data_IF_707036679711
#
_entry.id   IF_707036679711
#
_cell.length_a   1.000
_cell.length_b   1.000
_cell.length_c   1.000
_cell.angle_alpha   90.00
_cell.angle_beta   90.00
_cell.angle_gamma   90.00
#
_symmetry.space_group_name_H-M   'P 1'
#
loop_
_entity.id
_entity.type
_entity.pdbx_description
1 polymer ?
#
# COMPACT_ATOMS: atom_id res chain seq x y z
N UNK A 1 -15.08 13.17 17.75
CA UNK A 1 -15.91 14.94 17.49
C UNK A 1 -16.90 14.91 16.41
N UNK A 2 -17.82 15.30 15.84
CA UNK A 2 -18.92 14.61 15.63
C UNK A 2 -18.82 15.39 13.83
N UNK A 3 -17.73 14.85 13.10
CA UNK A 3 -17.80 15.06 11.69
C UNK A 3 -18.82 14.72 10.64
N UNK A 4 -19.89 13.76 10.96
CA UNK A 4 -20.91 13.76 10.33
C UNK A 4 -22.28 14.14 10.26
N UNK A 5 -22.83 15.29 11.59
CA UNK A 5 -23.40 15.95 12.07
C UNK A 5 -23.02 17.02 11.58
N UNK A 6 -21.58 17.62 11.59
CA UNK A 6 -21.35 19.23 10.67
C UNK A 6 -21.34 18.73 9.60
N UNK A 7 -21.21 17.51 8.33
CA UNK A 7 -22.00 17.29 7.04
C UNK A 7 -22.86 17.66 6.86
N UNK A 8 -24.25 16.94 7.80
CA UNK A 8 -25.11 16.94 7.96
C UNK A 8 -26.14 18.78 7.85
N UNK A 9 -25.30 19.23 8.24
CA UNK A 9 -25.90 20.68 8.59
C UNK A 9 -25.35 21.18 7.85
N UNK A 10 -24.10 20.92 7.16
CA UNK A 10 -23.64 22.00 5.94
C UNK A 10 -24.17 21.59 4.50
N UNK A 11 -24.47 20.60 4.28
CA UNK A 11 -25.61 20.58 3.27
C UNK A 11 -26.84 20.61 3.72
N UNK A 12 -27.76 20.99 4.61
CA UNK A 12 -28.90 21.39 4.99
C UNK A 12 -28.55 22.88 4.82
N UNK A 13 -28.01 23.41 5.11
CA UNK A 13 -27.59 25.11 5.13
C UNK A 13 -27.63 25.29 3.71
N UNK A 14 -26.92 24.46 3.07
CA UNK A 14 -26.60 24.57 1.34
C UNK A 14 -27.78 24.44 0.81
N UNK A 15 -28.83 23.18 1.12
CA UNK A 15 -30.45 23.29 0.34
C UNK A 15 -31.00 24.34 0.69
N UNK A 16 -31.18 24.82 2.17
CA UNK A 16 -31.74 26.19 2.86
C UNK A 16 -31.41 27.41 1.98
N UNK A 17 -30.13 27.81 1.86
CA UNK A 17 -29.64 28.92 0.78
C UNK A 17 -30.01 28.71 -0.54
N UNK A 18 -30.35 27.73 -1.09
CA UNK A 18 -30.48 27.45 -2.63
C UNK A 18 -32.26 27.71 -2.55
N UNK A 19 -33.47 26.87 -1.70
CA UNK A 19 -34.33 27.56 -1.79
C UNK A 19 -34.51 28.52 -1.24
N UNK A 20 -34.19 29.49 -0.09
CA UNK A 20 -33.92 30.63 -0.39
C UNK A 20 -33.71 31.80 -1.48
N UNK A 21 -32.84 31.58 -2.27
CA UNK A 21 -32.71 32.20 -3.83
C UNK A 21 -33.33 31.43 -4.57
N UNK A 22 -33.73 30.42 -4.75
CA UNK A 22 -35.00 30.23 -5.47
C UNK A 22 -36.65 30.92 -5.24
N UNK A 23 -36.86 31.41 -3.72
CA UNK A 23 -37.81 31.77 -3.71
C UNK A 23 -37.95 33.31 -3.31
N UNK A 24 -36.62 33.87 -3.73
CA UNK A 24 -36.41 35.43 -4.17
C UNK A 24 -36.14 35.49 -5.71
N UNK A 25 -35.97 34.56 -5.97
CA UNK A 25 -35.98 34.68 -7.66
C UNK A 25 -37.71 34.83 -8.04
N UNK A 26 -38.10 33.94 -7.73
CA UNK A 26 -39.68 33.49 -8.04
C UNK A 26 -40.49 34.04 -7.85
N UNK A 27 -40.51 35.05 -6.59
CA UNK A 27 -41.54 36.08 -5.82
C UNK A 27 -40.78 37.38 -5.95
N UNK A 28 -41.21 38.26 -7.01
CA UNK A 28 -40.24 39.53 -7.54
C UNK A 28 -40.82 40.50 -6.55
N UNK A 29 -42.16 40.23 -5.99
CA UNK A 29 -42.51 40.91 -4.78
C UNK A 29 -41.96 40.99 -3.53
N UNK A 30 -41.12 40.35 -2.99
CA UNK A 30 -40.48 39.95 -1.94
C UNK A 30 -39.80 40.41 -1.41
N UNK A 31 -39.24 40.96 -2.13
CA UNK A 31 -37.46 41.83 -1.78
C UNK A 31 -37.52 43.33 -2.97
N UNK A 32 -37.36 44.36 -2.67
CA UNK A 32 -37.35 45.42 -3.29
C UNK A 32 -35.77 45.27 -4.37
N UNK A 33 -36.37 45.87 -5.73
CA UNK A 33 -35.40 45.93 -6.91
C UNK A 33 -33.94 46.03 -6.85
N UNK A 34 -33.73 47.43 -5.48
CA UNK A 34 -32.82 47.99 -5.20
C UNK A 34 -31.88 47.05 -4.29
N UNK A 35 -32.19 46.16 -3.94
CA UNK A 35 -31.44 45.53 -2.79
C UNK A 35 -31.67 43.87 -3.62
N UNK A 36 -31.96 43.70 -4.07
CA UNK A 36 -32.12 41.95 -4.70
C UNK A 36 -30.80 41.89 -5.12
N UNK A 37 -30.47 42.35 -5.79
CA UNK A 37 -29.15 42.30 -6.34
C UNK A 37 -27.73 41.92 -5.27
N UNK A 38 -27.58 42.64 -3.98
CA UNK A 38 -26.42 42.52 -3.39
C UNK A 38 -27.12 41.21 -2.08
N UNK A 39 -28.92 41.27 -1.85
CA UNK A 39 -28.54 40.00 -0.96
C UNK A 39 -28.84 38.88 -2.12
N UNK A 40 -28.93 38.51 -3.02
CA UNK A 40 -28.65 37.40 -3.89
C UNK A 40 -26.72 36.93 -3.82
N UNK A 41 -26.23 38.42 -4.15
CA UNK A 41 -24.88 38.30 -3.69
C UNK A 41 -24.00 37.57 -2.21
N UNK A 42 -24.79 38.22 -2.11
CA UNK A 42 -24.34 37.71 -0.07
C UNK A 42 -24.57 36.37 0.18
N UNK A 43 -26.36 36.22 -0.20
CA UNK A 43 -26.06 34.27 -0.20
C UNK A 43 -25.84 33.57 -1.35
N UNK A 44 -25.36 34.06 -2.82
CA UNK A 44 -23.96 33.23 -3.32
C UNK A 44 -22.98 33.22 -2.77
N UNK A 45 -22.04 34.23 -1.69
CA UNK A 45 -20.82 33.97 -0.81
C UNK A 45 -20.84 33.25 0.30
N UNK A 46 -22.09 33.46 0.60
CA UNK A 46 -22.54 31.92 1.48
C UNK A 46 -22.42 30.75 1.06
N UNK A 47 -23.52 30.67 0.08
CA UNK A 47 -23.02 28.98 -0.50
C UNK A 47 -21.71 28.77 -0.88
N UNK A 48 -20.61 29.52 -1.35
CA UNK A 48 -19.68 28.74 -1.59
C UNK A 48 -18.95 28.91 -0.68
N UNK A 49 -18.38 29.27 0.48
CA UNK A 49 -18.30 28.96 1.76
C UNK A 49 -18.63 27.57 2.54
N UNK A 50 -19.94 27.72 2.35
CA UNK A 50 -20.47 26.00 2.76
C UNK A 50 -19.89 25.24 1.61
N UNK A 51 -20.10 25.66 0.36
CA UNK A 51 -19.68 24.39 -0.50
C UNK A 51 -18.01 23.88 -0.50
N UNK A 52 -17.21 25.19 -0.37
CA UNK A 52 -15.45 24.93 0.14
C UNK A 52 -15.65 24.09 1.16
N UNK A 53 -16.24 24.16 2.50
CA UNK A 53 -16.30 23.75 3.35
C UNK A 53 -16.33 22.58 3.48
N UNK A 54 -17.36 22.02 3.03
CA UNK A 54 -17.66 20.58 2.59
C UNK A 54 -16.91 19.93 2.38
N UNK A 55 -16.21 20.50 1.16
CA UNK A 55 -14.90 20.21 0.14
C UNK A 55 -14.09 19.84 0.93
N UNK A 56 -13.82 20.65 1.58
CA UNK A 56 -12.38 20.77 2.34
C UNK A 56 -12.44 19.13 3.77
N UNK A 57 -13.68 19.06 4.47
CA UNK A 57 -14.43 17.81 4.83
C UNK A 57 -14.02 16.71 4.01
N UNK A 58 -14.16 16.36 2.97
CA UNK A 58 -13.86 15.60 2.00
C UNK A 58 -12.52 15.51 1.86
N UNK A 59 -11.90 16.31 1.61
CA UNK A 59 -10.46 16.10 1.80
C UNK A 59 -9.77 15.30 3.01
N UNK A 60 -10.26 15.83 3.98
CA UNK A 60 -9.98 15.29 5.26
C UNK A 60 -10.35 14.24 5.63
N UNK A 61 -11.34 13.50 5.07
CA UNK A 61 -11.66 11.66 5.40
C UNK A 61 -11.18 11.29 4.36
N UNK A 62 -11.18 11.30 3.33
CA UNK A 62 -9.96 11.25 2.17
C UNK A 62 -8.29 10.99 2.78
N UNK A 63 -7.78 11.55 3.42
CA UNK A 63 -6.27 12.22 4.07
C UNK A 63 -6.17 10.93 4.74
N UNK A 64 -7.50 10.93 5.96
CA UNK A 64 -7.33 9.86 6.98
C UNK A 64 -7.95 8.28 6.92
N UNK A 65 -8.59 8.13 5.60
CA UNK A 65 -8.53 6.95 5.15
C UNK A 65 -7.29 6.68 4.27
N UNK A 66 -6.74 7.18 3.38
CA UNK A 66 -5.64 6.93 2.52
C UNK A 66 -4.58 6.14 2.88
N UNK A 67 -4.17 5.93 4.58
CA UNK A 67 -2.67 5.44 5.73
C UNK A 67 -3.81 3.69 5.68
N UNK A 68 -4.55 3.80 5.73
CA UNK A 68 -5.48 2.24 5.73
C UNK A 68 -5.68 1.25 4.59
N UNK A 69 -5.49 2.04 3.41
CA UNK A 69 -5.94 1.63 1.52
C UNK A 69 -4.18 0.65 1.35
N UNK A 70 -4.60 -0.52 0.94
CA UNK A 70 -3.85 -0.91 0.41
C UNK A 70 -2.64 -0.39 -0.66
N UNK A 71 -1.32 -0.67 -1.03
CA UNK A 71 -0.56 0.53 -1.60
C UNK A 71 -1.07 0.28 -3.14
N UNK A 72 -1.52 -0.75 -3.75
CA UNK A 72 -2.35 -0.46 -5.48
C UNK A 72 -3.38 0.29 -5.26
N UNK A 73 -4.17 -0.01 -4.24
CA UNK A 73 -5.33 0.75 -4.12
C UNK A 73 -5.09 2.50 -3.85
N UNK A 74 -4.14 3.06 -2.85
CA UNK A 74 -3.19 4.02 -2.40
C UNK A 74 -2.88 4.75 -3.96
N UNK A 75 -2.63 3.89 -4.67
CA UNK A 75 -1.49 4.57 -5.95
C UNK A 75 -2.64 5.00 -6.98
N UNK A 76 -3.96 4.66 -7.29
CA UNK A 76 -4.96 4.50 -7.82
C UNK A 76 -6.03 5.82 -7.45
N UNK A 77 -6.00 5.70 -6.44
CA UNK A 77 -6.78 6.45 -5.58
C UNK A 77 -6.58 8.00 -5.12
N UNK A 78 -4.86 8.36 -4.96
CA UNK A 78 -4.38 9.54 -4.79
C UNK A 78 -4.44 10.83 -5.36
N UNK A 79 -4.97 10.49 -6.87
CA UNK A 79 -5.04 11.91 -7.30
C UNK A 79 -6.44 12.21 -8.27
N UNK A 80 -6.89 10.94 -7.59
CA UNK A 80 -8.72 11.57 -7.98
C UNK A 80 -9.30 12.85 -7.29
N UNK A 81 -9.88 13.51 -7.48
CA UNK A 81 -10.60 14.58 -6.95
C UNK A 81 -11.93 14.07 -6.01
N UNK A 82 -12.48 14.13 -4.71
CA UNK A 82 -13.72 14.21 -4.51
C UNK A 82 -14.52 14.72 -5.37
N UNK A 83 -15.51 13.45 -5.82
CA UNK A 83 -16.98 13.32 -6.43
C UNK A 83 -17.92 13.11 -5.51
N UNK A 84 -19.04 12.56 -6.08
CA UNK A 84 -19.99 12.62 -5.34
C UNK A 84 -20.15 11.14 -4.44
N UNK A 85 -18.85 10.32 -4.81
CA UNK A 85 -17.92 9.48 -4.16
C UNK A 85 -16.33 9.66 -3.78
N UNK A 86 -15.74 9.49 -2.27
CA UNK A 86 -14.64 9.95 -1.81
C UNK A 86 -13.42 10.12 -2.37
N UNK A 87 -13.58 8.92 -3.40
CA UNK A 87 -12.10 8.50 -4.00
C UNK A 87 -12.41 8.74 -5.59
N UNK A 88 -13.85 9.17 -6.16
CA UNK A 88 -14.31 9.66 -7.12
C UNK A 88 -15.18 8.29 -7.81
N UNK A 89 -15.74 8.66 -8.95
CA UNK A 89 -16.41 7.46 -9.79
C UNK A 89 -15.75 6.68 -10.44
N UNK A 90 -16.04 5.20 -10.33
CA UNK A 90 -15.44 3.59 -11.46
C UNK A 90 -13.55 3.70 -10.65
N UNK A 91 -13.87 3.93 -9.24
CA UNK A 91 -12.45 3.77 -8.53
C UNK A 91 -12.07 1.77 -8.76
N UNK A 92 -13.52 1.01 -8.30
CA UNK A 92 -13.54 -0.57 -8.95
C UNK A 92 -12.71 -0.57 -9.85
N UNK A 93 -12.95 -0.03 -11.17
CA UNK A 93 -12.65 -0.10 -12.55
C UNK A 93 -11.17 0.29 -12.57
N UNK A 94 -11.29 1.22 -11.99
CA UNK A 94 -9.31 1.90 -11.98
C UNK A 94 -8.56 0.37 -10.93
N UNK A 95 -9.38 0.20 -10.17
CA UNK A 95 -8.24 -0.72 -9.25
C UNK A 95 -7.87 -2.07 -10.27
N UNK A 96 -9.36 -2.82 -11.06
CA UNK A 96 -9.33 -3.98 -11.63
C UNK A 96 -8.14 -3.44 -13.13
N UNK A 97 -8.64 -2.37 -13.81
CA UNK A 97 -7.26 -2.02 -14.73
C UNK A 97 -5.86 -2.05 -14.31
N UNK A 98 -6.14 -1.54 -12.89
CA UNK A 98 -4.33 -1.45 -12.59
C UNK A 98 -3.80 -2.55 -12.33
N UNK A 99 -4.85 -3.67 -11.87
CA UNK A 99 -4.38 -5.10 -11.17
C UNK A 99 -4.21 -6.26 -12.79
N UNK A 100 -4.95 -5.68 -13.84
CA UNK A 100 -4.87 -6.45 -14.93
C UNK A 100 -3.34 -5.72 -15.48
N UNK A 101 -3.18 -4.52 -15.91
CA UNK A 101 -1.99 -3.97 -16.34
C UNK A 101 -0.74 -4.21 -15.56
N UNK A 102 -0.76 -4.65 -13.98
CA UNK A 102 0.21 -4.65 -13.15
C UNK A 102 0.81 -6.30 -13.66
N UNK A 103 -0.46 -7.39 -13.67
CA UNK A 103 -0.31 -9.08 -14.25
C UNK A 103 0.44 -8.84 -15.35
N UNK A 104 -0.25 -7.98 -16.77
CA UNK A 104 0.67 -7.90 -17.40
C UNK A 104 1.87 -7.58 -17.71
N UNK A 105 1.82 -6.44 -17.00
CA UNK A 105 3.77 -5.97 -16.75
C UNK A 105 4.51 -6.91 -16.50
N UNK A 106 4.03 -7.88 -15.26
CA UNK A 106 5.19 -9.25 -15.01
C UNK A 106 5.49 -10.05 -16.12
N UNK A 107 4.97 -10.09 -16.90
CA UNK A 107 5.22 -10.77 -18.44
C UNK A 107 6.75 -9.95 -18.83
N UNK A 108 6.44 -8.81 -18.98
CA UNK A 108 7.63 -8.17 -19.54
C UNK A 108 8.69 -7.81 -18.64
N UNK A 109 8.76 -7.92 -17.78
CA UNK A 109 9.98 -7.53 -16.92
C UNK A 109 10.43 -8.61 -16.64
N UNK A 110 12.10 -8.61 -17.14
CA UNK A 110 13.01 -9.63 -17.50
C UNK A 110 13.36 -9.91 -15.76
N UNK A 111 13.14 -11.46 -15.65
CA UNK A 111 13.75 -12.08 -14.06
C UNK A 111 14.88 -11.49 -14.07
N UNK A 112 14.86 -10.70 -13.13
CA UNK A 112 16.53 -10.33 -12.28
C UNK A 112 16.91 -11.83 -11.77
N UNK A 113 17.71 -12.64 -12.61
CA UNK A 113 18.67 -13.49 -12.67
C UNK A 113 19.50 -12.71 -11.76
N UNK A 114 19.49 -13.52 -10.04
CA UNK A 114 20.80 -13.70 -9.38
C UNK A 114 22.20 -12.18 -9.93
N UNK A 115 22.60 -11.21 -9.43
CA UNK A 115 23.53 -10.91 -9.55
C UNK A 115 24.44 -11.83 -8.75
N UNK A 116 25.36 -12.16 -9.76
CA UNK A 116 26.28 -13.00 -8.67
C UNK A 116 26.84 -11.85 -7.72
N UNK A 117 27.05 -12.67 -6.54
CA UNK A 117 27.28 -12.21 -5.42
C UNK A 117 28.80 -11.38 -5.51
N UNK A 118 29.26 -9.96 -6.02
CA UNK A 118 30.42 -9.83 -5.67
C UNK A 118 31.66 -10.49 -4.61
N UNK A 119 32.11 -11.61 -5.04
CA UNK A 119 33.32 -11.96 -4.50
C UNK A 119 34.39 -10.90 -3.81
N UNK A 120 33.82 -10.42 -2.52
CA UNK A 120 35.19 -9.94 -2.37
C UNK A 120 36.54 -10.71 -2.37
N UNK A 121 36.86 -10.54 -3.40
CA UNK A 121 38.48 -11.12 -3.22
C UNK A 121 39.31 -10.10 -2.57
N UNK A 122 39.74 -10.59 -1.05
CA UNK A 122 40.36 -10.07 -0.26
C UNK A 122 41.59 -9.89 -0.55
N UNK A 123 42.55 -8.82 -0.86
CA UNK A 123 43.97 -8.03 -1.50
C UNK A 123 44.60 -9.05 -0.01
N UNK A 124 45.49 -9.81 -0.64
CA UNK A 124 46.38 -10.32 0.47
C UNK A 124 47.73 -9.32 0.52
N UNK A 125 47.96 -8.38 1.15
CA UNK A 125 48.93 -7.10 1.32
C UNK A 125 50.46 -7.79 1.45
N UNK A 126 50.90 -8.00 0.85
CA UNK A 126 52.64 -8.15 0.64
C UNK A 126 53.00 -7.67 1.62
N UNK A 127 54.05 -8.11 2.90
CA UNK A 127 54.86 -7.47 3.68
C UNK A 127 54.91 -6.15 3.84
N UNK A 128 54.91 -6.73 5.28
CA UNK A 128 56.13 -5.42 6.11
C UNK A 128 56.50 -6.82 7.36
N UNK A 129 58.05 -6.59 7.72
CA UNK A 129 58.55 -7.64 8.83
C UNK A 129 58.41 -7.25 10.38
N UNK A 130 58.34 -8.46 11.18
CA UNK A 130 58.53 -7.90 12.21
C UNK A 130 57.90 -9.39 12.76
N UNK A 131 59.04 -10.39 14.08
CA UNK A 131 58.79 -11.18 15.39
C UNK A 131 58.88 -12.59 14.73
N UNK A 132 59.77 -13.10 15.57
CA UNK A 132 59.98 -14.82 15.47
C UNK A 132 58.79 -15.01 16.68
N UNK A 133 58.45 -16.57 15.91
CA UNK A 133 58.76 -17.83 16.92
C UNK A 133 58.38 -19.55 16.26
N UNK A 134 59.06 -20.09 16.55
CA UNK A 134 58.85 -21.83 16.35
C UNK A 134 58.60 -22.46 15.20
N UNK A 135 59.49 -23.27 14.90
CA UNK A 135 59.53 -24.69 14.24
C UNK A 135 57.98 -25.52 14.72
N UNK A 136 57.63 -26.30 13.80
CA UNK A 136 56.95 -27.11 14.35
C UNK A 136 56.89 -28.45 12.95
N UNK A 137 57.50 -29.53 12.86
CA UNK A 137 57.37 -30.79 11.56
C UNK A 137 55.78 -31.26 11.81
N UNK A 138 55.51 -31.61 10.12
CA UNK A 138 54.29 -32.46 10.52
C UNK A 138 53.61 -32.45 9.41
N UNK A 139 53.77 -33.14 7.73
CA UNK A 139 53.87 -34.57 7.79
C UNK A 139 51.20 -34.27 6.78
N UNK A 140 52.07 -34.79 5.78
CA UNK A 140 50.39 -34.80 5.23
C UNK A 140 50.28 -34.07 3.59
N UNK A 141 50.45 -35.33 2.90
CA UNK A 141 50.24 -34.81 1.39
C UNK A 141 48.42 -35.16 1.26
N UNK A 142 47.59 -34.20 0.81
CA UNK A 142 46.33 -34.44 0.42
C UNK A 142 46.32 -33.76 -1.13
N UNK A 143 46.42 -34.78 -1.77
CA UNK A 143 46.39 -34.39 -3.32
C UNK A 143 44.67 -33.40 -3.57
N UNK A 144 45.28 -32.47 -4.78
CA UNK A 144 43.79 -31.53 -5.29
C UNK A 144 42.99 -32.17 -5.80
N UNK A 145 41.70 -32.31 -4.96
CA UNK A 145 40.44 -32.81 -5.50
C UNK A 145 39.81 -31.53 -6.35
N UNK A 146 39.88 -31.76 -7.94
CA UNK A 146 39.24 -30.84 -9.16
C UNK A 146 38.20 -30.78 -9.13
N UNK A 147 37.40 -31.55 -8.30
CA UNK A 147 35.86 -32.05 -9.38
C UNK A 147 34.77 -31.82 -8.17
N UNK A 148 34.83 -30.28 -7.59
CA UNK A 148 34.00 -29.85 -6.41
C UNK A 148 32.48 -29.23 -7.43
N UNK A 149 32.78 -29.30 -8.53
CA UNK A 149 31.68 -28.32 -9.33
C UNK A 149 30.90 -29.63 -10.33
N UNK A 150 30.83 -30.37 -10.05
CA UNK A 150 29.93 -31.29 -10.93
C UNK A 150 28.32 -31.36 -9.75
N UNK A 151 27.44 -30.79 -10.47
CA UNK A 151 25.99 -30.78 -10.01
C UNK A 151 25.62 -32.31 -9.72
N UNK A 152 24.84 -32.70 -8.55
CA UNK A 152 24.44 -33.64 -8.14
C UNK A 152 23.09 -33.57 -9.08
N UNK A 153 22.73 -34.54 -9.66
CA UNK A 153 21.06 -34.44 -10.00
C UNK A 153 20.35 -34.99 -9.58
N UNK A 154 19.13 -34.15 -8.80
CA UNK A 154 17.76 -34.95 -7.64
C UNK A 154 17.28 -35.96 -8.79
N UNK A 155 17.47 -37.25 -7.96
CA UNK A 155 16.57 -38.70 -8.38
C UNK A 155 15.49 -38.11 -8.39
N UNK A 156 14.64 -37.75 -9.18
CA UNK A 156 13.00 -37.77 -8.99
C UNK A 156 12.45 -39.48 -9.32
N UNK A 157 12.64 -40.00 -7.71
CA UNK A 157 11.59 -41.32 -8.00
C UNK A 157 12.12 -41.81 -6.91
N UNK A 158 10.69 -42.16 -5.61
CA UNK A 158 10.97 -43.23 -4.90
C UNK A 158 10.02 -43.07 -3.95
N UNK A 159 9.06 -44.02 -4.65
CA UNK A 159 7.64 -44.19 -3.28
C UNK A 159 8.17 -45.25 -2.61
N UNK A 160 7.41 -45.32 -1.38
CA UNK A 160 7.83 -46.52 -0.48
C UNK A 160 8.26 -46.19 0.81
N UNK A 161 8.12 -46.28 1.84
CA UNK A 161 7.07 -47.51 2.47
C UNK A 161 6.70 -46.96 4.09
N UNK A 162 5.47 -47.47 4.37
CA UNK A 162 4.98 -47.37 5.84
C UNK A 162 5.65 -47.98 6.54
N UNK A 163 5.96 -46.94 8.23
CA UNK A 163 6.43 -47.65 9.15
C UNK A 163 5.30 -47.11 10.56
N UNK A 164 4.26 -47.81 10.33
CA UNK A 164 3.23 -48.23 11.30
C UNK A 164 4.13 -48.02 12.90
N UNK A 165 4.29 -47.44 13.33
CA UNK A 165 4.58 -47.64 15.25
C UNK A 165 3.51 -47.54 16.36
N UNK A 166 3.04 -47.95 16.84
CA UNK A 166 1.76 -47.92 17.89
C UNK A 166 2.02 -47.38 19.26
N UNK A 167 0.93 -47.20 19.40
CA UNK A 167 1.81 -45.83 20.89
C UNK A 167 1.73 -47.02 22.60
N UNK A 168 2.17 -46.35 23.34
CA UNK A 168 2.28 -47.01 24.57
C UNK A 168 1.39 -46.21 25.59
N UNK A 169 0.38 -46.69 25.75
CA UNK A 169 -0.18 -46.69 26.99
C UNK A 169 0.51 -47.37 28.54
N UNK A 170 1.05 -46.20 29.10
CA UNK A 170 1.22 -46.31 30.70
C UNK A 170 -0.21 -46.43 31.18
N UNK A 171 -0.15 -47.42 32.32
CA UNK A 171 -1.57 -47.13 33.60
C UNK A 171 -0.31 -46.87 34.70
N UNK A 172 -0.93 -46.32 35.40
CA UNK A 172 -0.18 -46.58 36.80
C UNK A 172 -1.03 -46.68 37.82
N UNK A 173 -1.61 -47.29 38.11
CA UNK A 173 -2.46 -47.43 39.37
C UNK A 173 -1.83 -47.69 40.82
N UNK A 174 -2.24 -47.56 42.02
CA UNK A 174 -1.91 -47.75 43.50
C UNK A 174 -1.27 -46.67 43.99
N UNK A 175 -2.03 -45.57 45.21
CA UNK A 175 -2.81 -46.06 46.39
C UNK A 175 -3.67 -45.14 47.12
#
# INVERSE_FOLDING_TARGET
>A
QNKRAVQERLSHGLCALGKAINTCLNNPQLIDDSIREDFISYMWDSSRIFASTFHRLSIGRRTAILPFLDKKVKQVTQDVPPTEHLFGDNVYEKIKTAQTMETSAKIFKPSTSQQPSQNNYRKVSSGQNGGAASRNYGQGTSAKNLNGSRPSYPRRGGKGQYAARRPQQQYHKQT
#
